data_IF_550383822679
#
_entry.id   IF_550383822679
#
_cell.length_a   1.000
_cell.length_b   1.000
_cell.length_c   1.000
_cell.angle_alpha   90.00
_cell.angle_beta   90.00
_cell.angle_gamma   90.00
#
_symmetry.space_group_name_H-M   'P 1'
#
loop_
_entity.id
_entity.type
_entity.pdbx_description
1 polymer ?
#
# COMPACT_ATOMS: atom_id res chain seq x y z
N UNK A 1 -17.08 -13.94 -13.32
CA UNK A 1 -17.15 -14.93 -12.57
C UNK A 1 -15.98 -14.53 -11.44
N UNK A 2 -16.37 -14.13 -10.39
CA UNK A 2 -14.85 -13.74 -9.64
C UNK A 2 -14.93 -14.83 -8.08
N UNK A 3 -14.14 -15.94 -9.15
CA UNK A 3 -13.79 -17.06 -8.11
C UNK A 3 -12.56 -17.63 -8.37
N UNK A 4 -11.40 -16.55 -7.78
CA UNK A 4 -10.18 -16.76 -7.80
C UNK A 4 -9.46 -16.03 -6.69
N UNK A 5 -10.18 -14.94 -5.48
CA UNK A 5 -8.80 -14.52 -4.75
C UNK A 5 -9.49 -15.49 -2.90
N UNK A 6 -10.03 -16.89 -3.09
CA UNK A 6 -9.71 -16.84 -1.39
C UNK A 6 -8.68 -17.21 -1.15
N UNK A 7 -8.21 -16.49 -0.10
CA UNK A 7 -7.05 -15.99 0.64
C UNK A 7 -7.20 -17.31 1.72
N UNK A 8 -6.40 -18.34 1.51
CA UNK A 8 -6.39 -19.72 2.25
C UNK A 8 -5.50 -18.97 3.50
N UNK A 9 -6.70 -18.50 4.50
CA UNK A 9 -5.74 -18.24 5.87
C UNK A 9 -5.31 -19.26 6.43
N UNK A 10 -4.11 -19.94 6.97
CA UNK A 10 -3.97 -20.85 7.64
C UNK A 10 -3.34 -20.04 9.02
N UNK A 11 -4.64 -21.31 10.02
CA UNK A 11 -4.04 -21.34 11.41
C UNK A 11 -3.35 -22.38 12.19
N UNK A 12 -2.57 -21.83 12.81
CA UNK A 12 -1.46 -23.32 13.55
C UNK A 12 -1.26 -22.84 14.94
N UNK A 13 -2.37 -23.78 15.87
CA UNK A 13 -2.15 -23.83 17.02
C UNK A 13 -1.25 -24.35 17.47
N UNK A 14 -0.30 -24.01 18.53
CA UNK A 14 0.35 -24.57 19.49
C UNK A 14 -0.39 -24.92 20.93
N UNK A 15 -0.23 -26.18 21.28
CA UNK A 15 -1.43 -26.53 22.00
C UNK A 15 -0.48 -27.26 23.16
N UNK A 16 1.06 -26.46 23.32
CA UNK A 16 1.82 -27.10 24.75
C UNK A 16 1.91 -25.86 25.67
N UNK A 17 1.49 -24.08 25.71
CA UNK A 17 1.17 -23.30 26.45
C UNK A 17 -0.07 -22.89 26.89
N UNK A 18 -0.40 -21.94 27.55
CA UNK A 18 -1.77 -21.81 28.12
C UNK A 18 -2.38 -20.70 27.45
N UNK A 19 -1.43 -20.08 26.59
CA UNK A 19 -1.36 -18.89 25.21
C UNK A 19 -1.67 -19.56 24.41
N UNK A 20 -2.78 -18.46 23.66
CA UNK A 20 -2.96 -19.20 21.88
C UNK A 20 -2.57 -18.46 20.86
N UNK A 21 -1.46 -19.19 20.25
CA UNK A 21 -0.76 -18.58 19.71
C UNK A 21 -0.99 -18.60 18.25
N UNK A 22 -1.61 -17.90 17.21
CA UNK A 22 -2.01 -17.60 15.68
C UNK A 22 -0.95 -17.29 14.85
N UNK A 23 -0.14 -17.90 13.97
CA UNK A 23 0.15 -17.78 12.98
C UNK A 23 -0.15 -17.64 11.81
N UNK A 24 0.25 -17.13 11.10
CA UNK A 24 -0.76 -16.90 10.06
C UNK A 24 0.23 -16.73 8.38
N UNK A 25 -0.21 -17.10 7.37
CA UNK A 25 0.77 -17.51 6.32
C UNK A 25 0.21 -17.00 5.23
N UNK A 26 0.34 -16.24 3.93
CA UNK A 26 -0.24 -16.30 2.88
C UNK A 26 0.36 -17.14 1.64
N UNK A 27 -1.12 -17.89 1.51
CA UNK A 27 -0.31 -19.69 0.26
C UNK A 27 -0.68 -18.55 -1.00
N UNK A 28 0.11 -18.34 -1.94
CA UNK A 28 0.73 -17.87 -3.06
C UNK A 28 -0.17 -19.07 -3.78
N UNK A 29 -0.73 -19.08 -5.22
CA UNK A 29 -1.43 -18.74 -6.16
C UNK A 29 -0.80 -20.28 -6.84
N UNK A 30 0.72 -19.90 -7.19
CA UNK A 30 1.89 -20.58 -7.38
C UNK A 30 2.09 -22.32 -6.40
N UNK A 31 1.48 -21.95 -5.01
CA UNK A 31 1.76 -23.30 -4.32
C UNK A 31 0.76 -24.19 -4.15
N UNK A 32 -0.55 -23.75 -4.45
CA UNK A 32 -1.63 -24.53 -4.44
C UNK A 32 -2.10 -24.89 -5.67
N UNK A 33 -2.06 -25.93 -6.00
CA UNK A 33 -1.94 -26.95 -7.21
C UNK A 33 -3.78 -27.09 -6.85
N UNK A 34 -4.19 -26.65 -8.18
CA UNK A 34 -6.05 -26.86 -8.19
C UNK A 34 -6.19 -27.28 -9.40
N UNK A 35 -6.79 -28.52 -9.68
CA UNK A 35 -7.26 -29.18 -10.78
C UNK A 35 -6.66 -29.39 -11.91
N UNK A 36 -6.66 -30.56 -12.34
CA UNK A 36 -5.84 -30.63 -13.86
C UNK A 36 -6.11 -30.23 -14.94
N UNK A 37 -7.18 -29.46 -15.27
CA UNK A 37 -7.42 -28.28 -16.58
C UNK A 37 -6.87 -27.32 -16.65
N UNK A 38 -6.20 -27.09 -15.47
CA UNK A 38 -6.17 -25.49 -15.52
C UNK A 38 -4.53 -25.17 -16.00
N UNK A 39 -3.74 -26.49 -15.84
CA UNK A 39 -2.12 -25.73 -15.86
C UNK A 39 -1.10 -27.10 -17.10
N UNK A 40 -0.57 -26.50 -17.97
CA UNK A 40 0.03 -27.17 -18.62
C UNK A 40 0.98 -27.96 -18.30
N UNK A 41 1.42 -28.07 -17.20
CA UNK A 41 2.64 -28.35 -16.58
C UNK A 41 2.57 -29.53 -15.58
N UNK A 42 3.13 -30.77 -16.16
CA UNK A 42 3.18 -31.99 -14.79
C UNK A 42 3.72 -31.47 -13.75
N UNK A 43 3.45 -32.11 -12.63
CA UNK A 43 3.72 -31.94 -11.23
C UNK A 43 3.94 -33.31 -10.91
N UNK A 44 5.26 -33.21 -10.29
CA UNK A 44 5.74 -34.13 -10.05
C UNK A 44 6.48 -34.18 -8.50
N UNK A 45 6.84 -34.78 -7.53
CA UNK A 45 7.50 -34.72 -6.31
C UNK A 45 8.29 -36.07 -6.47
N UNK A 46 9.62 -35.35 -6.29
CA UNK A 46 10.96 -36.08 -6.37
C UNK A 46 11.38 -36.64 -4.78
N UNK A 47 11.29 -37.76 -4.60
CA UNK A 47 11.52 -38.00 -2.90
C UNK A 47 13.51 -38.12 -3.11
N UNK A 48 14.58 -37.81 -2.90
CA UNK A 48 15.48 -38.46 -2.75
C UNK A 48 15.73 -39.34 -1.86
N UNK A 49 15.09 -39.92 -0.53
CA UNK A 49 15.19 -41.14 0.15
C UNK A 49 14.89 -42.32 -0.54
N UNK A 50 14.17 -42.14 -1.71
CA UNK A 50 13.23 -43.09 -2.61
C UNK A 50 13.77 -43.36 -4.05
N UNK A 51 14.60 -42.31 -4.65
CA UNK A 51 14.87 -41.90 -5.73
C UNK A 51 13.24 -41.85 -6.34
N UNK A 52 12.15 -42.00 -5.93
CA UNK A 52 10.80 -41.71 -7.02
C UNK A 52 10.34 -40.78 -7.18
N UNK A 53 9.92 -40.79 -8.53
CA UNK A 53 9.34 -39.27 -9.36
C UNK A 53 7.52 -39.97 -9.10
N UNK A 54 7.06 -39.03 -8.07
CA UNK A 54 5.94 -39.74 -8.13
C UNK A 54 5.08 -38.40 -8.45
N UNK A 55 3.59 -38.51 -9.62
CA UNK A 55 3.26 -37.71 -10.24
C UNK A 55 2.18 -37.26 -9.36
N UNK A 56 1.88 -35.93 -9.07
CA UNK A 56 1.02 -35.36 -8.44
C UNK A 56 -0.44 -35.26 -9.12
N UNK A 57 -1.52 -36.13 -8.79
CA UNK A 57 -2.95 -36.00 -9.60
C UNK A 57 -3.92 -35.21 -9.17
N UNK A 58 -3.98 -35.29 -7.52
CA UNK A 58 -4.68 -34.60 -6.61
C UNK A 58 -4.09 -33.15 -6.00
N UNK A 59 -5.38 -31.96 -5.73
CA UNK A 59 -5.02 -30.92 -5.08
C UNK A 59 -4.16 -31.19 -4.17
N UNK A 60 -3.34 -30.30 -4.70
CA UNK A 60 -2.00 -30.12 -3.47
C UNK A 60 -0.98 -29.02 -3.12
N UNK A 61 -1.39 -28.68 -1.86
CA UNK A 61 -0.93 -27.27 -0.99
C UNK A 61 0.62 -27.58 -0.72
N UNK A 62 1.85 -26.94 -1.20
CA UNK A 62 3.17 -26.88 -0.73
C UNK A 62 2.83 -25.90 0.48
N UNK A 63 3.38 -26.30 1.84
CA UNK A 63 3.52 -25.80 2.69
C UNK A 63 4.93 -25.89 3.39
N UNK A 64 5.71 -24.20 3.20
CA UNK A 64 6.90 -24.33 3.82
C UNK A 64 6.53 -23.89 5.47
N UNK A 65 7.94 -23.75 5.69
CA UNK A 65 7.60 -23.19 7.32
C UNK A 65 8.04 -21.89 7.36
N UNK A 66 7.62 -20.62 6.18
CA UNK A 66 7.58 -19.65 6.99
C UNK A 66 6.27 -19.03 7.26
N UNK A 67 6.42 -17.71 8.08
CA UNK A 67 5.08 -17.49 8.96
C UNK A 67 5.07 -15.69 8.40
N UNK A 68 4.38 -15.34 8.18
CA UNK A 68 4.14 -13.58 7.73
C UNK A 68 3.45 -13.12 8.76
N UNK A 69 2.34 -13.77 9.66
CA UNK A 69 2.61 -12.54 11.09
C UNK A 69 1.82 -14.02 11.81
N UNK A 70 2.40 -13.35 13.28
CA UNK A 70 2.00 -13.75 14.69
C UNK A 70 0.14 -13.00 15.40
N UNK A 71 -0.36 -13.84 15.84
CA UNK A 71 -1.21 -12.91 16.77
C UNK A 71 -0.93 -13.71 18.40
N UNK A 72 -0.89 -13.08 19.33
CA UNK A 72 -0.57 -13.43 20.78
C UNK A 72 -0.85 -12.38 21.15
N UNK A 73 -1.89 -12.53 22.24
CA UNK A 73 -2.23 -11.57 23.50
C UNK A 73 -2.55 -10.43 22.66
N UNK A 74 -3.29 -10.08 21.87
CA UNK A 74 -3.99 -9.18 21.40
C UNK A 74 -3.31 -8.71 20.43
N UNK A 75 -2.15 -8.98 20.10
CA UNK A 75 -0.81 -8.26 19.45
C UNK A 75 -0.53 -8.75 18.12
N UNK A 76 -0.96 -8.19 16.73
CA UNK A 76 -0.22 -9.02 16.02
C UNK A 76 1.48 -8.46 15.73
N UNK A 77 2.07 -9.36 15.53
CA UNK A 77 3.62 -9.53 15.26
C UNK A 77 3.77 -9.86 13.59
N UNK A 78 3.87 -8.48 13.01
CA UNK A 78 4.20 -8.40 11.43
C UNK A 78 5.45 -8.97 10.88
N UNK A 79 5.61 -9.82 10.49
CA UNK A 79 7.14 -10.18 9.95
C UNK A 79 7.36 -9.41 8.44
N UNK A 80 5.65 -9.78 7.82
CA UNK A 80 5.88 -9.60 6.14
C UNK A 80 4.37 -8.58 6.36
N UNK A 81 5.06 -7.10 6.26
CA UNK A 81 3.96 -6.38 5.76
C UNK A 81 3.01 -6.42 4.68
N UNK A 82 3.59 -6.64 3.76
CA UNK A 82 2.47 -7.12 2.48
C UNK A 82 1.77 -7.97 2.61
N UNK A 83 2.15 -9.10 3.21
CA UNK A 83 0.90 -10.41 3.07
C UNK A 83 0.07 -10.16 4.53
N UNK A 84 0.92 -9.45 5.63
CA UNK A 84 -0.45 -9.42 6.60
C UNK A 84 -1.22 -8.51 5.89
N UNK A 85 -1.42 -7.24 5.31
CA UNK A 85 -2.32 -6.45 4.59
C UNK A 85 -3.20 -6.92 3.61
N UNK A 86 -2.71 -7.66 2.63
CA UNK A 86 -3.52 -8.86 2.25
C UNK A 86 -4.25 -9.92 2.91
N UNK A 87 -3.88 -10.30 4.06
CA UNK A 87 -4.27 -11.36 4.79
C UNK A 87 -5.19 -10.79 5.62
N UNK A 88 -5.33 -9.69 5.75
CA UNK A 88 -6.53 -8.72 6.71
C UNK A 88 -7.77 -8.20 5.04
N UNK A 89 -7.13 -8.37 4.68
CA UNK A 89 -7.96 -7.28 3.44
C UNK A 89 -7.77 -6.04 3.59
N UNK A 90 -7.29 -5.16 4.14
CA UNK A 90 -7.11 -3.47 4.00
C UNK A 90 -6.64 -3.56 2.97
N UNK A 91 -6.96 -3.70 1.52
CA UNK A 91 -6.72 -2.72 0.73
C UNK A 91 -7.96 -2.25 0.31
N UNK A 92 -9.51 -3.12 0.48
CA UNK A 92 -10.76 -2.61 0.81
C UNK A 92 -10.37 -1.69 1.73
N UNK A 93 -10.36 -1.27 2.90
CA UNK A 93 -10.31 -0.43 4.11
C UNK A 93 -9.56 0.94 3.28
N UNK A 94 -8.23 0.66 2.68
CA UNK A 94 -7.23 1.64 2.29
C UNK A 94 -8.20 2.46 0.99
N UNK A 95 -8.59 1.59 -0.10
CA UNK A 95 -9.50 2.34 -1.03
C UNK A 95 -10.13 3.29 -0.25
N UNK A 96 -11.30 2.76 0.63
CA UNK A 96 -12.43 3.35 1.17
C UNK A 96 -12.10 4.56 1.58
N UNK A 97 -11.25 4.75 2.17
CA UNK A 97 -10.63 5.90 3.00
C UNK A 97 -10.18 6.68 1.88
N UNK A 98 -8.92 6.18 1.20
CA UNK A 98 -8.74 6.88 -0.43
C UNK A 98 -9.42 7.69 -0.83
N UNK A 99 -11.01 7.55 -1.44
CA UNK A 99 -11.69 7.86 -2.10
C UNK A 99 -12.43 8.80 -1.09
N UNK A 100 -12.82 8.30 0.17
CA UNK A 100 -13.60 9.64 1.51
C UNK A 100 -12.59 11.11 0.94
N UNK A 101 -11.27 10.99 0.90
CA UNK A 101 -10.24 11.85 0.69
C UNK A 101 -10.17 12.67 -0.57
N UNK A 102 -10.36 12.00 -1.31
CA UNK A 102 -10.03 11.97 -2.59
C UNK A 102 -11.57 12.88 -2.99
N UNK A 103 -12.93 12.37 -2.55
CA UNK A 103 -14.00 13.40 -2.74
C UNK A 103 -13.93 14.99 -2.10
N UNK A 104 -13.55 14.17 -0.07
CA UNK A 104 -12.72 16.33 0.34
C UNK A 104 -12.14 16.83 -0.93
N UNK A 105 -10.73 16.44 -1.62
CA UNK A 105 -10.29 17.26 -2.34
C UNK A 105 -10.92 17.52 -3.70
N UNK A 106 -12.28 16.98 -4.20
CA UNK A 106 -13.15 17.52 -5.19
C UNK A 106 -13.75 18.55 -4.91
N UNK A 107 -14.35 18.34 -3.84
CA UNK A 107 -14.90 19.40 -2.63
C UNK A 107 -14.56 20.50 -2.16
N UNK A 108 -12.92 20.59 -2.31
CA UNK A 108 -12.51 21.76 -1.64
C UNK A 108 -12.62 22.86 -3.15
N UNK A 109 -13.10 22.88 -3.89
CA UNK A 109 -12.71 23.39 -5.06
C UNK A 109 -11.33 23.94 -5.83
N UNK A 110 -10.52 23.70 -5.07
CA UNK A 110 -8.75 24.48 -5.37
C UNK A 110 -8.34 23.11 -6.38
N UNK A 111 -8.82 22.49 -6.58
CA UNK A 111 -8.58 21.65 -7.96
C UNK A 111 -8.93 21.36 -8.86
N UNK A 112 -8.56 21.60 -10.63
CA UNK A 112 -9.23 21.96 -11.67
C UNK A 112 -8.51 19.89 -12.27
N UNK A 113 -9.81 19.29 -12.66
CA UNK A 113 -9.17 17.64 -13.29
C UNK A 113 -9.17 16.89 -12.19
N UNK A 114 -9.75 16.51 -11.11
CA UNK A 114 -9.44 15.78 -9.86
C UNK A 114 -10.58 14.85 -10.05
N UNK A 115 -11.49 14.51 -11.02
CA UNK A 115 -12.51 13.32 -11.14
C UNK A 115 -11.36 12.32 -11.89
N UNK A 116 -9.97 12.89 -12.14
CA UNK A 116 -8.69 11.76 -12.69
C UNK A 116 -8.41 10.99 -11.14
N UNK A 117 -8.39 11.95 -10.32
CA UNK A 117 -7.93 11.08 -9.00
C UNK A 117 -8.76 9.82 -9.21
N UNK A 118 -10.13 9.83 -8.37
CA UNK A 118 -10.95 9.08 -8.28
C UNK A 118 -11.13 7.92 -9.46
N UNK A 119 -10.93 8.01 -10.56
CA UNK A 119 -10.35 7.00 -11.67
C UNK A 119 -8.64 6.56 -11.11
N UNK A 120 -7.91 6.93 -10.42
CA UNK A 120 -6.98 6.41 -10.89
C UNK A 120 -6.71 5.24 -9.26
N UNK A 121 -7.93 6.30 -8.19
CA UNK A 121 -7.84 5.07 -6.86
C UNK A 121 -8.51 3.48 -7.66
N UNK A 122 -9.63 3.39 -8.33
CA UNK A 122 -9.93 2.20 -8.84
C UNK A 122 -8.74 1.68 -9.34
N UNK A 123 -7.79 1.97 -9.82
CA UNK A 123 -7.09 1.18 -10.85
C UNK A 123 -5.54 0.91 -10.14
N UNK A 124 -4.74 2.15 -9.40
CA UNK A 124 -3.70 2.00 -9.03
C UNK A 124 -3.53 2.36 -7.55
N UNK A 125 -3.34 1.10 -6.56
CA UNK A 125 -4.00 0.80 -5.11
C UNK A 125 -2.40 1.40 -4.18
N UNK A 126 -1.36 2.17 -5.39
CA UNK A 126 0.07 2.59 -4.58
C UNK A 126 -0.40 4.18 -4.55
N UNK A 127 -1.53 4.51 -5.01
CA UNK A 127 -2.52 6.00 -4.47
C UNK A 127 -3.14 6.10 -3.63
N UNK A 128 -3.63 5.18 -3.19
CA UNK A 128 -4.33 5.14 -1.54
C UNK A 128 -3.46 4.93 -0.24
N UNK A 129 -2.06 4.64 -0.57
CA UNK A 129 -1.14 5.03 0.75
C UNK A 129 -0.74 6.25 0.71
N UNK A 130 -0.58 6.83 -0.68
CA UNK A 130 -0.76 8.51 -0.47
C UNK A 130 -1.55 9.48 -0.34
N UNK A 131 -2.84 9.26 -0.77
CA UNK A 131 -3.75 9.98 -0.02
C UNK A 131 -3.42 9.64 1.52
N UNK A 132 -3.97 8.44 2.05
CA UNK A 132 -3.61 8.41 3.06
C UNK A 132 -2.64 9.59 3.87
N UNK A 133 -1.46 9.15 3.92
CA UNK A 133 -0.54 9.65 4.40
C UNK A 133 -0.93 11.53 4.02
N UNK A 134 -1.06 12.53 3.10
CA UNK A 134 -1.88 13.38 2.34
C UNK A 134 -2.66 13.85 3.85
N UNK A 135 -3.73 12.80 3.98
CA UNK A 135 -4.42 13.07 4.97
C UNK A 135 -4.25 12.91 6.68
N UNK A 136 -2.98 12.20 6.54
CA UNK A 136 -2.21 12.24 8.48
C UNK A 136 -1.50 13.39 8.47
N UNK A 137 -0.93 14.59 7.52
CA UNK A 137 -0.58 15.62 7.55
C UNK A 137 -1.42 16.71 7.57
N UNK A 138 -3.22 16.97 7.05
CA UNK A 138 -3.95 17.49 7.26
C UNK A 138 -4.21 19.06 6.35
N UNK A 139 -2.95 18.55 5.34
CA UNK A 139 -2.75 20.28 4.85
C UNK A 139 -3.71 20.60 3.58
N UNK A 140 -4.68 19.64 3.10
CA UNK A 140 -5.28 19.64 2.06
C UNK A 140 -6.72 20.37 1.82
N UNK A 141 -7.08 20.33 3.01
CA UNK A 141 -8.84 20.98 3.24
C UNK A 141 -8.95 22.40 3.11
N UNK A 142 -7.93 22.90 3.77
CA UNK A 142 -7.72 24.71 3.74
C UNK A 142 -6.70 25.04 3.36
N UNK A 143 -6.78 24.91 1.97
CA UNK A 143 -5.46 25.36 1.42
C UNK A 143 -5.75 26.71 0.88
N UNK A 144 -4.79 27.84 0.88
CA UNK A 144 -5.24 29.27 0.86
C UNK A 144 -4.12 29.38 -0.97
N UNK A 145 -4.39 30.37 -1.89
CA UNK A 145 -4.12 30.89 -2.85
C UNK A 145 -2.37 30.90 -2.66
N UNK A 146 -1.94 31.37 -1.71
CA UNK A 146 -0.62 31.46 -0.80
C UNK A 146 0.31 30.05 -1.38
N UNK A 147 -0.40 29.22 -0.26
CA UNK A 147 -0.13 27.84 0.21
C UNK A 147 0.44 26.73 -1.49
N UNK A 148 -0.59 27.12 -2.44
CA UNK A 148 -0.87 26.49 -3.69
C UNK A 148 0.29 27.57 -4.44
N UNK A 149 0.83 28.71 -4.08
CA UNK A 149 1.64 29.21 -4.84
C UNK A 149 3.02 28.23 -4.14
N UNK A 150 3.07 28.67 -3.04
CA UNK A 150 4.11 28.49 -2.25
C UNK A 150 4.41 26.73 -2.36
N UNK A 151 3.46 26.02 -2.86
CA UNK A 151 4.36 24.44 -3.61
C UNK A 151 4.48 24.41 -4.46
N UNK A 152 3.94 24.80 -5.69
CA UNK A 152 4.19 25.34 -6.95
C UNK A 152 5.93 25.71 -6.89
N UNK A 153 6.54 26.88 -6.07
CA UNK A 153 7.49 27.00 -5.96
C UNK A 153 8.71 25.81 -5.56
N UNK A 154 8.37 24.89 -4.19
CA UNK A 154 8.84 24.20 -4.19
C UNK A 154 9.38 22.65 -5.13
N UNK A 155 7.71 22.46 -5.58
CA UNK A 155 7.99 21.37 -6.50
C UNK A 155 8.98 21.99 -7.88
N UNK A 156 9.05 23.28 -8.15
CA UNK A 156 9.87 23.28 -9.02
C UNK A 156 11.14 23.46 -8.57
N UNK A 157 11.96 23.59 -7.69
CA UNK A 157 13.02 23.56 -6.95
C UNK A 157 13.71 22.68 -7.35
N UNK A 158 12.62 21.65 -7.22
CA UNK A 158 12.72 19.66 -7.40
C UNK A 158 12.84 19.31 -8.34
N UNK A 159 12.86 20.14 -9.73
CA UNK A 159 12.26 19.55 -10.75
C UNK A 159 11.22 19.38 -10.96
N UNK A 160 10.17 19.36 -10.58
CA UNK A 160 8.84 18.91 -10.33
C UNK A 160 7.80 20.07 -10.93
N UNK A 161 7.07 19.46 -11.60
CA UNK A 161 6.04 20.89 -12.43
C UNK A 161 4.89 20.47 -11.61
N UNK A 162 4.54 21.45 -11.16
CA UNK A 162 2.76 21.21 -10.40
C UNK A 162 2.38 22.60 -11.32
N UNK A 163 1.39 22.24 -12.45
CA UNK A 163 0.94 23.65 -12.95
C UNK A 163 -0.37 23.95 -12.09
N UNK A 164 -0.84 25.36 -12.39
CA UNK A 164 -1.58 26.14 -11.40
C UNK A 164 -2.38 26.87 -12.29
N UNK A 165 -3.88 27.22 -12.51
CA UNK A 165 -4.69 27.79 -13.66
C UNK A 165 -5.48 28.47 -12.99
N UNK A 166 -6.02 29.45 -12.87
CA UNK A 166 -6.70 30.28 -12.15
C UNK A 166 -6.74 30.62 -10.63
N UNK A 167 -5.95 30.08 -9.83
CA UNK A 167 -5.56 30.22 -8.63
C UNK A 167 -5.84 28.50 -8.04
N UNK A 168 -6.01 27.48 -9.01
CA UNK A 168 -6.50 26.30 -8.31
C UNK A 168 -4.89 25.39 -9.15
N UNK A 169 -5.12 24.36 -8.53
CA UNK A 169 -4.05 23.21 -9.21
C UNK A 169 -4.58 22.33 -10.07
N UNK A 170 -3.91 22.12 -11.10
CA UNK A 170 -4.53 21.49 -12.03
C UNK A 170 -4.33 19.89 -11.98
N UNK A 171 -4.49 19.02 -12.02
CA UNK A 171 -4.38 17.22 -11.72
C UNK A 171 -5.51 16.84 -12.88
N UNK A 172 -4.62 17.07 -13.65
CA UNK A 172 -5.41 16.25 -15.56
C UNK A 172 -5.16 14.78 -15.96
N UNK A 173 -3.21 14.47 -15.48
CA UNK A 173 -3.11 13.92 -15.75
C UNK A 173 -2.36 12.72 -14.18
N UNK A 174 -2.01 11.84 -14.77
CA UNK A 174 -1.46 11.36 -13.62
C UNK A 174 -0.08 11.62 -12.75
N UNK A 175 0.79 12.30 -13.88
CA UNK A 175 1.71 12.97 -13.52
C UNK A 175 2.01 14.30 -12.33
N UNK A 176 0.65 15.03 -12.78
CA UNK A 176 0.67 16.18 -11.84
C UNK A 176 -0.21 15.64 -10.29
N UNK A 177 -0.96 14.17 -10.68
CA UNK A 177 -1.46 13.77 -9.07
C UNK A 177 -0.65 13.37 -8.40
N UNK A 178 0.53 13.06 -9.02
CA UNK A 178 1.79 12.36 -8.23
C UNK A 178 2.55 13.41 -7.49
N UNK A 179 3.32 14.63 -8.62
CA UNK A 179 3.40 15.83 -7.71
C UNK A 179 2.37 16.37 -6.80
N UNK A 180 1.39 16.87 -7.33
CA UNK A 180 0.77 17.16 -5.63
C UNK A 180 0.39 16.42 -4.96
N UNK A 181 0.06 15.23 -4.75
CA UNK A 181 0.00 14.02 -3.71
C UNK A 181 1.75 14.43 -2.74
N UNK A 182 2.80 14.54 -3.56
CA UNK A 182 4.44 14.86 -2.59
C UNK A 182 3.82 16.11 -2.07
N UNK A 183 3.67 16.85 -2.83
CA UNK A 183 3.78 18.40 -2.45
C UNK A 183 3.09 18.42 -0.90
N UNK A 184 1.51 18.01 -1.11
CA UNK A 184 0.79 17.64 0.17
C UNK A 184 1.09 17.04 1.27
N UNK A 185 2.10 15.69 0.93
CA UNK A 185 2.84 14.66 2.11
C UNK A 185 3.80 15.17 2.62
N UNK A 186 4.62 16.38 2.17
CA UNK A 186 5.45 17.09 2.74
C UNK A 186 7.06 15.76 2.44
N UNK A 187 7.01 15.62 0.94
CA UNK A 187 7.37 14.28 0.25
C UNK A 187 8.70 15.18 0.26
N UNK A 188 8.97 16.24 -0.06
CA UNK A 188 10.49 17.24 -0.39
C UNK A 188 11.03 17.62 0.78
N UNK A 189 12.13 16.80 1.35
CA UNK A 189 12.83 17.65 2.51
C UNK A 189 14.48 17.97 2.69
N UNK A 190 15.10 18.84 3.31
CA UNK A 190 16.53 18.96 3.45
C UNK A 190 16.95 18.10 4.65
N UNK A 191 18.06 17.58 4.77
CA UNK A 191 18.59 17.71 5.93
C UNK A 191 19.69 18.53 6.43
N UNK A 192 19.11 19.02 7.83
CA UNK A 192 19.83 20.38 8.29
C UNK A 192 21.43 19.76 8.24
N UNK A 193 21.82 19.01 8.38
CA UNK A 193 23.23 18.47 8.77
C UNK A 193 23.74 18.09 7.54
N UNK A 194 23.68 17.78 6.74
CA UNK A 194 23.80 17.45 5.45
C UNK A 194 23.96 18.31 4.20
N UNK A 195 23.02 19.28 4.36
CA UNK A 195 22.25 20.23 3.22
C UNK A 195 21.45 19.36 2.02
N UNK A 196 21.53 18.17 2.36
CA UNK A 196 21.34 17.54 0.99
C UNK A 196 19.92 17.49 0.74
N UNK A 197 19.15 17.41 0.03
CA UNK A 197 17.79 16.82 -0.91
C UNK A 197 17.04 15.53 -0.45
N UNK A 198 16.13 15.12 0.05
CA UNK A 198 15.84 13.91 0.04
C UNK A 198 13.91 14.16 -0.67
N UNK A 199 13.39 12.99 -1.15
CA UNK A 199 12.14 12.82 -1.54
C UNK A 199 11.78 11.45 -0.62
N UNK A 200 10.66 11.61 0.23
CA UNK A 200 10.32 10.38 1.47
C UNK A 200 8.95 10.58 1.77
N UNK A 201 8.25 9.56 1.51
CA UNK A 201 6.61 9.64 2.10
C UNK A 201 6.59 9.21 3.51
N UNK A 202 7.79 8.93 3.81
CA UNK A 202 8.32 8.45 5.66
C UNK A 202 8.62 9.29 6.40
N UNK A 203 7.83 9.91 7.05
CA UNK A 203 7.76 11.13 7.95
C UNK A 203 7.29 10.67 9.27
N UNK A 204 7.83 11.01 10.26
CA UNK A 204 7.27 11.25 11.77
C UNK A 204 7.71 12.76 11.88
N UNK A 205 6.80 13.27 12.93
CA UNK A 205 6.69 14.66 13.46
C UNK A 205 6.80 14.47 14.43
N UNK A 206 8.44 15.16 14.89
CA UNK A 206 8.93 15.31 15.95
C UNK A 206 8.30 16.40 17.02
N UNK A 207 7.52 15.89 17.95
CA UNK A 207 6.77 16.66 19.15
C UNK A 207 7.83 17.75 19.66
N UNK A 208 7.81 18.90 19.95
CA UNK A 208 8.21 19.39 20.91
C UNK A 208 9.33 20.32 20.18
N UNK A 209 9.78 20.34 18.96
CA UNK A 209 10.40 21.60 18.14
C UNK A 209 9.93 22.61 17.96
N UNK A 210 9.10 23.76 18.55
CA UNK A 210 8.42 24.76 18.12
C UNK A 210 9.69 25.99 17.83
N UNK A 211 9.70 25.76 15.98
CA UNK A 211 10.57 26.65 15.41
C UNK A 211 10.17 27.87 15.53
N UNK A 212 10.81 28.76 16.14
CA UNK A 212 10.82 30.14 16.04
C UNK A 212 11.27 30.67 14.83
#
# INVERSE_FOLDING_TARGET
>A
SSAASDVYKRQFFNLSTKQKIYTFRKLLPSKVCVDEKSTKWLRAMFSTKSQKLTILKEETVNLDYQIDCIFCDEIFYVLKKAYFEQILGLHEEYKEKATEIANKMVDSGNFIGSEKLLELIETKPSIHKKLLKVEKIGSYTNLTTNDMKRMCRVCKKYNDKLPMKDGKLVVESEADIDVVLKALADYYKIGEISKKSYGTFSGKELKGTTSK
#
